data_IF_530872534642
#
_entry.id   IF_530872534642
#
_cell.length_a   1.000
_cell.length_b   1.000
_cell.length_c   1.000
_cell.angle_alpha   90.00
_cell.angle_beta   90.00
_cell.angle_gamma   90.00
#
_symmetry.space_group_name_H-M   'P 1'
#
loop_
_entity.id
_entity.type
_entity.pdbx_description
1 polymer ?
#
# COMPACT_ATOMS: atom_id res chain seq x y z
N UNK A 1 -43.38 -51.91 -36.13
CA UNK A 1 -41.86 -52.34 -35.72
C UNK A 1 -40.91 -51.12 -35.08
N UNK A 2 -40.95 -51.81 -33.61
CA UNK A 2 -40.67 -50.40 -33.31
C UNK A 2 -38.58 -50.55 -32.68
N UNK A 3 -38.73 -49.43 -33.00
CA UNK A 3 -37.25 -48.65 -32.03
C UNK A 3 -36.95 -47.48 -32.20
N UNK A 4 -36.43 -47.70 -30.37
CA UNK A 4 -36.28 -47.16 -29.43
C UNK A 4 -34.62 -46.20 -30.04
N UNK A 5 -34.52 -45.01 -29.75
CA UNK A 5 -33.29 -44.60 -29.74
C UNK A 5 -32.70 -43.34 -28.99
N UNK A 6 -32.47 -43.52 -27.54
CA UNK A 6 -31.55 -43.08 -26.78
C UNK A 6 -31.68 -41.44 -27.04
N UNK A 7 -32.11 -40.74 -25.38
CA UNK A 7 -31.73 -39.66 -24.73
C UNK A 7 -30.58 -39.21 -25.08
N UNK A 8 -29.92 -38.34 -25.65
CA UNK A 8 -28.99 -37.43 -25.34
C UNK A 8 -28.97 -36.08 -24.83
N UNK A 9 -28.65 -35.96 -23.48
CA UNK A 9 -28.52 -34.97 -22.54
C UNK A 9 -27.39 -34.32 -22.75
N UNK A 10 -27.36 -33.26 -23.52
CA UNK A 10 -26.15 -32.78 -23.73
C UNK A 10 -25.73 -31.85 -22.73
N UNK A 11 -24.90 -32.40 -21.65
CA UNK A 11 -24.47 -31.83 -20.34
C UNK A 11 -23.32 -30.89 -20.81
N UNK A 12 -23.70 -29.04 -21.44
CA UNK A 12 -22.84 -28.46 -21.65
C UNK A 12 -22.04 -27.96 -20.07
N UNK A 13 -21.38 -28.93 -20.14
CA UNK A 13 -20.01 -28.51 -18.93
C UNK A 13 -19.33 -26.41 -18.95
N UNK A 14 -20.19 -26.03 -18.60
CA UNK A 14 -19.70 -24.73 -17.81
C UNK A 14 -18.64 -24.56 -17.24
N UNK A 15 -17.54 -24.51 -17.87
CA UNK A 15 -16.41 -24.13 -17.41
C UNK A 15 -16.47 -22.40 -16.75
N UNK A 16 -16.79 -22.50 -15.45
CA UNK A 16 -16.70 -21.46 -14.39
C UNK A 16 -15.58 -21.04 -14.43
N UNK A 17 -14.86 -20.42 -14.87
CA UNK A 17 -13.51 -19.66 -14.99
C UNK A 17 -14.16 -18.85 -13.39
N UNK A 18 -13.44 -19.62 -12.45
CA UNK A 18 -13.24 -18.59 -11.25
C UNK A 18 -12.07 -17.78 -11.48
N UNK A 19 -12.26 -16.24 -11.94
CA UNK A 19 -11.51 -15.66 -11.93
C UNK A 19 -11.48 -15.21 -10.32
N UNK A 20 -10.02 -15.86 -10.32
CA UNK A 20 -9.38 -15.48 -8.54
C UNK A 20 -9.81 -13.81 -8.28
N UNK A 21 -10.42 -14.38 -7.31
CA UNK A 21 -10.69 -12.90 -6.40
C UNK A 21 -9.86 -12.50 -6.09
N UNK A 22 -9.45 -11.35 -6.69
CA UNK A 22 -8.60 -10.55 -6.12
C UNK A 22 -9.45 -10.32 -4.93
N UNK A 23 -8.36 -10.90 -3.47
CA UNK A 23 -8.40 -10.32 -2.41
C UNK A 23 -8.22 -8.85 -2.33
N UNK A 24 -8.65 -8.16 -2.31
CA UNK A 24 -8.20 -6.65 -2.37
C UNK A 24 -7.83 -6.27 -0.88
N UNK A 25 -6.93 -6.68 -0.47
CA UNK A 25 -5.76 -6.30 0.30
C UNK A 25 -5.94 -4.64 0.55
N UNK A 26 -6.09 -4.06 1.46
CA UNK A 26 -6.19 -3.06 1.47
C UNK A 26 -4.32 -2.05 1.48
N UNK A 27 -4.22 -0.85 1.05
CA UNK A 27 -2.50 -0.59 1.52
C UNK A 27 -2.21 -1.30 2.93
N UNK A 28 -0.65 -1.63 3.33
CA UNK A 28 -0.95 -1.73 4.44
C UNK A 28 -0.59 -0.41 4.56
N UNK A 29 -1.02 -0.56 5.73
CA UNK A 29 -1.49 0.84 6.93
C UNK A 29 -0.45 0.73 7.87
N UNK A 30 0.54 -0.08 8.40
CA UNK A 30 1.74 -0.36 9.26
C UNK A 30 2.72 0.85 9.23
N UNK A 31 2.45 1.77 10.04
CA UNK A 31 3.97 2.98 10.30
C UNK A 31 3.61 3.53 11.76
N UNK A 32 3.94 4.36 12.24
CA UNK A 32 3.78 5.65 12.90
C UNK A 32 3.01 6.51 12.45
N UNK A 33 1.52 6.78 13.16
CA UNK A 33 1.02 7.61 12.62
C UNK A 33 0.85 8.77 14.01
N UNK A 34 0.75 10.45 13.00
CA UNK A 34 0.48 11.76 14.22
C UNK A 34 0.03 12.51 13.46
N UNK A 35 -0.51 13.57 14.35
CA UNK A 35 -0.65 14.69 13.88
C UNK A 35 0.43 16.03 14.13
N UNK A 36 0.87 16.45 12.88
CA UNK A 36 1.47 17.34 12.88
C UNK A 36 1.64 18.41 13.72
N UNK A 37 0.56 18.95 14.10
CA UNK A 37 -0.16 20.42 14.63
C UNK A 37 -0.05 19.87 16.27
N UNK A 38 0.06 18.56 16.83
CA UNK A 38 -0.22 18.01 17.87
C UNK A 38 0.72 17.28 18.66
N UNK A 39 2.21 18.08 18.77
CA UNK A 39 3.71 17.08 19.64
C UNK A 39 3.06 16.51 20.52
N UNK A 40 3.74 15.45 20.83
CA UNK A 40 3.92 15.17 22.09
C UNK A 40 2.70 13.82 22.11
N UNK A 41 2.26 13.15 21.12
CA UNK A 41 1.43 11.81 20.81
C UNK A 41 1.01 11.26 19.51
N UNK A 42 0.97 10.37 19.48
CA UNK A 42 1.11 9.66 17.82
C UNK A 42 0.94 7.56 18.64
N UNK A 43 -0.14 6.97 17.37
CA UNK A 43 -0.41 5.93 17.29
C UNK A 43 0.90 4.83 16.22
N UNK A 44 0.90 3.63 16.64
CA UNK A 44 1.12 2.81 16.08
C UNK A 44 0.72 1.91 15.50
N UNK A 45 0.79 1.30 14.39
CA UNK A 45 -0.14 0.34 13.81
C UNK A 45 0.71 -0.47 13.33
N UNK A 46 0.03 -1.74 13.69
CA UNK A 46 0.59 -2.75 12.85
C UNK A 46 -0.57 -3.32 12.17
N UNK A 47 -0.70 -4.02 10.87
CA UNK A 47 -1.54 -4.82 10.21
C UNK A 47 -0.75 -6.13 9.69
N UNK A 48 -1.90 -6.92 10.07
CA UNK A 48 -1.10 -8.02 9.25
C UNK A 48 -2.81 -8.38 8.65
N UNK A 49 -2.55 -8.98 7.05
CA UNK A 49 -4.01 -9.25 6.21
C UNK A 49 -5.00 -8.24 6.32
N UNK A 50 -6.06 -7.82 6.79
CA UNK A 50 -6.98 -7.38 7.38
C UNK A 50 -7.60 -6.98 8.28
N UNK A 51 -5.99 -7.07 9.71
CA UNK A 51 -6.16 -7.54 11.05
C UNK A 51 -5.54 -6.16 11.13
N UNK A 52 -5.83 -5.34 12.01
CA UNK A 52 -4.81 -4.17 12.47
C UNK A 52 -5.03 -4.14 13.95
N UNK A 53 -3.39 -3.91 14.48
CA UNK A 53 -3.43 -3.56 15.61
C UNK A 53 -2.60 -2.44 16.04
N UNK A 54 -3.27 -1.65 16.80
CA UNK A 54 -3.09 -0.27 17.10
C UNK A 54 -2.61 -0.02 18.79
N UNK A 55 -1.98 0.90 18.78
CA UNK A 55 -1.54 1.17 20.30
C UNK A 55 -1.04 2.99 19.97
N UNK A 56 -1.52 3.61 21.44
CA UNK A 56 -0.83 4.30 21.31
C UNK A 56 -0.86 5.39 22.38
N UNK A 57 -0.50 6.38 22.66
CA UNK A 57 -0.76 6.87 24.34
C UNK A 57 -0.80 8.39 23.82
N UNK A 58 -2.14 8.97 25.20
CA UNK A 58 -2.27 10.75 25.15
C UNK A 58 -2.42 10.43 26.58
N UNK A 59 -3.15 11.97 27.34
CA UNK A 59 -3.15 12.77 28.52
C UNK A 59 -4.31 12.50 28.97
N UNK A 60 -4.33 12.08 30.45
CA UNK A 60 -5.64 12.64 30.58
C UNK A 60 -5.95 13.79 31.58
N UNK A 61 -7.52 14.54 31.89
CA UNK A 61 -7.34 15.46 32.72
C UNK A 61 -6.27 15.84 33.51
N UNK A 62 -5.91 14.87 34.55
CA UNK A 62 -4.61 15.24 35.23
C UNK A 62 -3.18 15.23 34.91
N UNK A 63 -3.15 15.56 33.82
CA UNK A 63 -2.21 15.05 32.46
C UNK A 63 -1.15 14.32 32.79
N UNK A 64 -2.04 12.90 33.15
CA UNK A 64 -1.00 11.39 33.57
C UNK A 64 -1.58 10.73 31.79
N UNK A 65 -0.52 10.34 31.41
CA UNK A 65 -0.07 9.50 30.44
C UNK A 65 -1.36 8.13 30.86
N UNK A 66 -1.97 7.72 29.45
CA UNK A 66 -3.11 7.02 29.22
C UNK A 66 -2.24 5.89 27.92
N UNK A 67 -2.15 4.95 28.51
CA UNK A 67 -2.06 3.69 27.01
C UNK A 67 -3.54 3.18 26.68
N UNK A 68 -3.41 3.15 25.23
CA UNK A 68 -4.97 2.82 24.45
C UNK A 68 -4.26 1.85 23.58
N UNK A 69 -4.88 1.02 23.66
CA UNK A 69 -4.64 -0.41 22.47
C UNK A 69 -6.01 -0.85 21.99
N UNK A 70 -6.28 -0.81 20.66
CA UNK A 70 -7.03 -1.38 19.81
C UNK A 70 -6.93 -2.18 19.22
N UNK A 71 -7.05 -3.70 19.31
CA UNK A 71 -6.54 -5.03 19.11
C UNK A 71 -7.62 -5.63 18.41
N UNK A 72 -7.37 -6.50 16.83
CA UNK A 72 -8.43 -6.90 16.41
C UNK A 72 -9.11 -6.33 15.38
N UNK A 73 -9.39 -4.79 15.08
CA UNK A 73 -9.32 -4.41 14.21
C UNK A 73 -9.99 -5.23 13.08
N UNK A 74 -10.99 -4.95 12.74
CA UNK A 74 -12.03 -5.47 11.46
C UNK A 74 -12.39 -4.80 10.26
N UNK A 75 -12.16 -4.75 9.20
CA UNK A 75 -12.43 -3.78 8.11
C UNK A 75 -13.77 -3.72 7.83
N UNK A 76 -14.27 -2.59 7.94
CA UNK A 76 -15.73 -1.89 7.43
C UNK A 76 -16.05 -1.41 6.27
N UNK A 77 -17.04 -2.26 5.84
CA UNK A 77 -17.37 -1.78 4.28
C UNK A 77 -17.65 0.12 4.51
N UNK A 78 -16.90 0.44 3.73
CA UNK A 78 -17.20 2.02 3.14
C UNK A 78 -17.26 1.96 2.17
N UNK A 79 -17.90 2.99 1.26
CA UNK A 79 -17.98 3.14 -0.39
C UNK A 79 -16.70 4.37 -0.89
N UNK A 80 -16.34 4.37 0.18
CA UNK A 80 -15.27 5.75 0.45
C UNK A 80 -13.57 5.24 1.21
N UNK A 81 -12.52 4.75 0.77
CA UNK A 81 -11.39 4.32 1.00
C UNK A 81 -11.68 3.39 2.44
N UNK A 82 -10.85 3.47 3.18
CA UNK A 82 -10.26 2.12 4.40
C UNK A 82 -10.84 2.12 5.55
N UNK A 83 -11.78 1.21 5.83
CA UNK A 83 -12.44 1.87 7.23
C UNK A 83 -11.80 0.60 8.34
N UNK A 84 -11.42 0.48 9.57
CA UNK A 84 -11.31 -0.40 10.38
C UNK A 84 -11.67 0.13 11.89
N UNK A 85 -12.57 -1.08 12.16
CA UNK A 85 -13.19 -0.83 13.75
C UNK A 85 -12.62 -1.79 14.66
N UNK A 86 -12.63 -1.88 15.67
CA UNK A 86 -12.26 -2.44 17.03
C UNK A 86 -12.91 -1.97 18.31
N UNK A 87 -12.69 -3.27 19.28
CA UNK A 87 -12.51 -2.38 21.13
C UNK A 87 -11.22 -1.56 21.11
N UNK A 88 -11.76 -0.89 21.61
CA UNK A 88 -10.68 -0.18 22.62
C UNK A 88 -10.45 -0.77 24.20
N UNK A 89 -9.18 -0.66 24.45
CA UNK A 89 -8.63 -1.05 25.92
C UNK A 89 -7.81 0.02 27.04
N UNK A 90 -8.10 0.45 27.93
CA UNK A 90 -6.99 1.10 28.25
C UNK A 90 -6.22 0.75 29.27
N UNK A 91 -5.01 0.44 28.79
CA UNK A 91 -3.91 -0.67 29.91
C UNK A 91 -3.21 0.62 30.78
N UNK A 92 -2.89 -0.40 31.51
CA UNK A 92 -2.14 -0.65 33.17
C UNK A 92 -0.69 -1.43 33.52
N UNK A 93 -0.12 -0.91 34.09
CA UNK A 93 0.41 -1.98 34.70
C UNK A 93 1.59 -2.00 36.20
N UNK A 94 2.48 -2.79 36.43
CA UNK A 94 3.61 -2.58 37.61
C UNK A 94 4.70 -1.39 37.30
N UNK A 95 4.74 -1.27 38.61
CA UNK A 95 6.43 -0.19 38.15
C UNK A 95 7.35 -1.50 37.48
N UNK A 96 7.95 -0.92 36.49
CA UNK A 96 9.18 -1.36 35.67
C UNK A 96 10.31 -2.11 36.18
N UNK A 97 10.51 -1.68 37.49
CA UNK A 97 11.70 -2.05 38.63
C UNK A 97 11.06 -3.12 39.92
N UNK A 98 9.70 -3.25 39.91
CA UNK A 98 9.07 -4.14 40.65
C UNK A 98 8.79 -5.24 40.19
N UNK A 99 8.53 -6.24 41.25
CA UNK A 99 7.92 -7.71 40.58
C UNK A 99 6.58 -7.68 39.49
N UNK A 100 6.76 -8.10 38.60
CA UNK A 100 5.36 -8.43 37.52
C UNK A 100 4.21 -8.93 38.76
N UNK A 101 2.75 -8.19 38.54
CA UNK A 101 1.55 -8.40 39.19
C UNK A 101 0.82 -7.96 38.11
N UNK A 102 0.07 -9.07 37.23
CA UNK A 102 -1.09 -9.19 36.17
C UNK A 102 -1.93 -8.19 36.70
N UNK A 103 -2.00 -7.11 35.62
CA UNK A 103 -3.25 -6.46 35.62
C UNK A 103 -4.44 -6.74 35.76
N UNK A 104 -6.01 -6.55 36.26
CA UNK A 104 -7.08 -6.85 36.02
C UNK A 104 -7.57 -7.04 34.45
N UNK A 105 -8.36 -7.64 34.44
CA UNK A 105 -8.44 -7.87 32.79
C UNK A 105 -9.19 -6.73 31.89
N UNK A 106 -8.78 -7.13 30.96
CA UNK A 106 -8.30 -6.00 29.70
C UNK A 106 -10.41 -5.96 29.35
N UNK A 107 -10.91 -5.41 30.03
CA UNK A 107 -12.30 -4.81 29.53
C UNK A 107 -12.33 -3.76 28.96
N UNK A 108 -13.51 -3.88 27.60
CA UNK A 108 -13.19 -3.10 26.81
C UNK A 108 -13.94 -1.43 27.35
N UNK A 109 -13.30 -0.45 27.15
CA UNK A 109 -13.42 0.77 27.45
C UNK A 109 -14.36 1.64 26.44
N UNK A 110 -13.97 0.86 25.46
CA UNK A 110 -15.35 1.58 23.67
C UNK A 110 -14.68 1.10 23.28
N UNK A 111 -14.86 1.61 21.69
CA UNK A 111 -14.58 1.72 20.44
C UNK A 111 -13.75 2.45 19.64
N UNK A 112 -12.66 2.20 18.94
CA UNK A 112 -11.98 3.14 17.89
C UNK A 112 -11.85 2.28 16.81
N UNK A 113 -12.35 3.52 15.82
CA UNK A 113 -12.17 3.30 14.34
C UNK A 113 -11.08 4.15 14.13
N UNK A 114 -10.73 3.89 12.34
CA UNK A 114 -9.83 3.87 11.73
C UNK A 114 -10.04 4.58 10.39
N UNK A 115 -10.04 5.97 9.86
CA UNK A 115 -11.00 5.86 7.93
C UNK A 115 -9.81 6.31 7.72
N UNK A 116 -9.03 5.63 6.98
CA UNK A 116 -8.02 5.79 5.43
C UNK A 116 -8.89 6.53 4.51
N UNK A 117 -7.95 8.02 4.27
CA UNK A 117 -8.65 8.43 3.07
C UNK A 117 -7.82 8.65 1.63
N UNK A 118 -6.20 8.35 2.14
CA UNK A 118 -5.08 7.48 1.59
C UNK A 118 -4.42 6.72 1.97
N UNK A 119 -3.27 6.33 1.15
CA UNK A 119 -2.09 5.46 2.10
C UNK A 119 -1.77 6.11 3.31
N UNK A 120 -1.39 7.59 2.90
CA UNK A 120 -0.65 8.42 4.06
C UNK A 120 -1.47 9.30 4.75
N UNK A 121 -2.85 9.44 4.70
CA UNK A 121 -4.20 10.11 5.72
C UNK A 121 -5.16 9.52 6.19
N UNK A 122 -5.58 9.91 7.48
CA UNK A 122 -6.39 8.76 8.01
C UNK A 122 -7.39 9.98 8.95
N UNK A 123 -7.74 9.01 9.77
CA UNK A 123 -8.65 9.91 10.87
C UNK A 123 -8.99 8.74 12.00
N UNK A 124 -8.37 8.78 13.29
CA UNK A 124 -8.49 8.13 14.19
C UNK A 124 -9.74 8.90 14.99
N UNK A 125 -11.04 8.24 15.01
CA UNK A 125 -12.42 8.22 15.55
C UNK A 125 -12.16 7.26 17.03
N UNK A 126 -12.11 7.63 18.94
CA UNK A 126 -12.56 6.69 19.63
C UNK A 126 -12.91 7.07 20.81
N UNK A 127 -13.46 6.60 22.00
CA UNK A 127 -14.21 6.98 23.33
C UNK A 127 -12.81 6.85 24.42
N UNK A 128 -12.70 7.72 25.07
CA UNK A 128 -11.68 7.92 25.94
C UNK A 128 -12.91 7.87 27.40
N UNK A 129 -13.42 6.68 27.71
CA UNK A 129 -14.53 7.28 29.22
C UNK A 129 -15.77 7.82 28.24
N UNK A 130 -16.43 8.84 28.62
CA UNK A 130 -17.37 9.27 27.92
C UNK A 130 -16.68 10.43 27.04
N UNK A 131 -15.90 10.77 26.74
CA UNK A 131 -15.50 11.44 25.56
C UNK A 131 -15.14 10.83 24.34
N UNK A 132 -15.34 11.64 23.30
CA UNK A 132 -15.59 10.71 21.94
C UNK A 132 -14.40 12.27 21.27
N UNK A 133 -13.16 11.35 21.14
CA UNK A 133 -12.28 12.06 20.60
C UNK A 133 -12.26 11.78 18.80
N UNK A 134 -11.80 12.35 18.23
CA UNK A 134 -11.21 12.57 16.66
C UNK A 134 -10.43 13.54 16.54
N UNK A 135 -9.39 12.70 15.46
CA UNK A 135 -7.78 13.42 14.79
C UNK A 135 -7.57 13.27 13.69
N UNK A 136 -7.63 14.08 13.07
CA UNK A 136 -6.31 13.79 11.77
C UNK A 136 -5.16 13.09 12.05
N UNK A 137 -4.92 12.62 10.99
CA UNK A 137 -3.57 11.79 11.49
C UNK A 137 -2.76 11.49 9.98
N UNK A 138 -1.99 11.86 9.65
CA UNK A 138 -0.46 11.35 9.10
C UNK A 138 0.54 10.34 9.23
N UNK A 139 1.34 9.67 8.51
CA UNK A 139 2.43 8.99 8.32
C UNK A 139 2.99 9.88 9.35
N UNK A 140 4.03 9.39 10.10
CA UNK A 140 5.40 9.62 10.75
C UNK A 140 6.66 9.49 10.04
N UNK A 141 7.12 10.68 9.17
CA UNK A 141 8.83 9.63 8.35
C UNK A 141 9.86 10.47 9.65
N UNK A 142 10.44 9.22 9.81
CA UNK A 142 11.73 9.33 10.80
C UNK A 142 12.69 9.73 9.74
N UNK A 143 13.08 9.12 8.25
CA UNK A 143 14.24 9.59 7.73
C UNK A 143 13.68 9.40 6.45
N UNK A 144 14.49 9.59 4.76
CA UNK A 144 13.71 9.81 4.08
C UNK A 144 14.63 8.33 3.53
N UNK A 145 13.81 7.42 2.39
CA UNK A 145 14.61 6.45 1.95
C UNK A 145 14.70 7.02 0.45
N UNK A 146 16.51 6.47 0.03
CA UNK A 146 16.40 6.52 -1.19
C UNK A 146 16.65 5.47 -2.07
N UNK A 147 15.84 5.41 -3.42
CA UNK A 147 15.94 4.15 -4.37
C UNK A 147 16.67 3.57 -4.39
N UNK A 148 18.16 5.10 -4.54
CA UNK A 148 19.58 4.35 -5.65
C UNK A 148 20.11 3.05 -5.73
N UNK A 149 20.45 2.43 -6.55
CA UNK A 149 21.00 1.24 -6.86
C UNK A 149 20.96 0.75 -7.84
N UNK A 150 20.86 -0.63 -8.01
CA UNK A 150 21.18 -1.91 -9.62
C UNK A 150 19.89 -2.81 -8.66
N UNK A 151 19.00 -3.13 -9.33
CA UNK A 151 17.60 -4.06 -9.22
C UNK A 151 17.72 -4.92 -10.40
N UNK A 152 17.91 -6.30 -10.19
CA UNK A 152 17.51 -7.36 -11.50
C UNK A 152 16.70 -8.60 -10.49
N UNK A 153 15.68 -8.99 -11.45
CA UNK A 153 14.93 -8.39 -12.39
C UNK A 153 14.09 -7.61 -12.10
N UNK A 154 14.08 -6.31 -12.48
CA UNK A 154 13.28 -5.41 -12.22
C UNK A 154 12.28 -4.70 -13.48
N UNK A 155 11.11 -3.84 -13.34
CA UNK A 155 10.53 -3.20 -13.86
C UNK A 155 9.15 -3.04 -13.72
N UNK A 156 8.05 -3.18 -14.87
CA UNK A 156 6.74 -3.01 -14.80
C UNK A 156 6.15 -4.61 -14.78
N UNK A 157 4.48 -4.53 -14.47
CA UNK A 157 3.56 -5.56 -14.66
C UNK A 157 2.37 -5.18 -14.44
N UNK A 158 1.57 -4.73 -15.85
CA UNK A 158 0.67 -3.43 -15.40
C UNK A 158 -0.78 -4.80 -16.65
N UNK A 159 -1.76 -3.68 -16.12
CA UNK A 159 -2.72 -4.14 -17.21
C UNK A 159 -3.09 -2.93 -18.07
N UNK A 160 -3.07 -3.10 -19.25
CA UNK A 160 -3.62 -1.79 -20.36
C UNK A 160 -5.21 -2.08 -20.34
N UNK A 161 -5.79 -0.40 -19.90
CA UNK A 161 -7.27 -0.74 -20.10
C UNK A 161 -7.73 0.88 -20.90
N UNK A 162 -9.09 0.84 -21.63
CA UNK A 162 -9.46 2.21 -22.20
C UNK A 162 -8.72 1.84 -23.35
N UNK A 163 -7.81 1.29 -23.90
CA UNK A 163 -6.96 1.33 -25.08
C UNK A 163 -7.93 2.10 -26.08
N UNK A 164 -7.75 2.77 -26.74
CA UNK A 164 -7.97 3.91 -28.36
C UNK A 164 -8.46 2.47 -29.42
N UNK A 165 -7.41 1.45 -29.16
CA UNK A 165 -7.30 -0.04 -29.87
C UNK A 165 -7.86 -0.61 -28.89
N UNK A 166 -9.46 -1.72 -29.03
CA UNK A 166 -9.56 -2.45 -28.11
C UNK A 166 -8.83 -3.87 -28.16
N UNK A 167 -7.98 -4.25 -28.94
CA UNK A 167 -7.50 -5.39 -29.24
C UNK A 167 -5.73 -5.02 -28.35
N UNK A 168 -5.78 -3.68 -27.95
CA UNK A 168 -4.34 -3.19 -27.15
C UNK A 168 -4.65 -3.17 -25.58
N UNK A 169 -5.79 -3.79 -25.43
CA UNK A 169 -6.10 -3.99 -23.89
C UNK A 169 -5.68 -5.32 -23.21
N UNK A 170 -5.27 -5.57 -21.99
CA UNK A 170 -4.29 -6.68 -21.47
C UNK A 170 -3.32 -6.37 -21.04
N UNK A 171 -2.59 -7.85 -20.42
CA UNK A 171 -1.44 -7.89 -19.13
C UNK A 171 0.05 -7.42 -20.62
N UNK A 172 0.86 -6.30 -19.81
CA UNK A 172 1.79 -6.02 -20.50
C UNK A 172 2.67 -6.09 -19.47
N UNK A 173 4.47 -6.49 -19.82
CA UNK A 173 5.25 -6.82 -18.68
C UNK A 173 6.54 -5.76 -19.35
N UNK A 174 7.62 -5.46 -18.84
CA UNK A 174 9.10 -4.83 -19.46
C UNK A 174 9.29 -4.79 -18.23
N UNK A 175 10.52 -6.47 -18.24
CA UNK A 175 11.59 -6.55 -16.49
C UNK A 175 13.17 -6.22 -17.35
N UNK A 176 14.06 -6.13 -16.70
CA UNK A 176 15.53 -6.24 -17.00
C UNK A 176 15.89 -5.74 -16.19
N UNK A 177 17.47 -5.14 -16.17
CA UNK A 177 18.35 -4.66 -15.40
C UNK A 177 17.95 -2.89 -15.06
N UNK A 178 17.28 -2.54 -13.35
CA UNK A 178 17.02 -0.95 -13.21
C UNK A 178 17.87 -0.64 -12.39
N UNK A 179 18.43 0.49 -12.96
CA UNK A 179 19.45 1.55 -12.64
C UNK A 179 18.47 2.62 -12.00
N UNK A 180 18.22 2.55 -10.41
CA UNK A 180 17.64 3.84 -10.04
C UNK A 180 18.86 5.07 -9.73
N UNK A 181 18.47 6.20 -9.90
CA UNK A 181 19.04 7.38 -9.28
C UNK A 181 18.41 8.71 -9.17
N UNK A 182 18.92 9.14 -8.16
CA UNK A 182 18.28 10.57 -7.43
C UNK A 182 19.03 11.86 -7.51
N UNK A 183 18.49 12.84 -7.81
CA UNK A 183 19.27 14.30 -7.59
C UNK A 183 18.25 15.46 -7.28
N UNK A 184 18.18 15.24 -6.02
CA UNK A 184 17.07 16.85 -5.06
C UNK A 184 16.14 15.48 -5.20
N UNK A 185 14.83 16.43 -5.30
CA UNK A 185 14.02 15.24 -5.42
C UNK A 185 13.44 14.74 -6.65
N UNK A 186 14.89 14.70 -7.87
CA UNK A 186 13.96 14.01 -8.80
C UNK A 186 14.46 12.37 -8.81
N UNK A 187 13.57 11.80 -9.06
CA UNK A 187 13.63 10.49 -9.02
C UNK A 187 14.04 9.90 -10.67
N UNK A 188 14.61 8.98 -11.33
CA UNK A 188 14.84 8.66 -12.33
C UNK A 188 15.36 6.93 -12.29
N UNK A 189 14.57 6.12 -12.88
CA UNK A 189 14.89 4.92 -12.79
C UNK A 189 14.40 4.13 -13.91
N UNK A 190 15.60 3.98 -14.60
CA UNK A 190 16.23 3.28 -16.23
C UNK A 190 16.06 1.70 -16.16
N UNK A 191 14.75 1.39 -16.77
CA UNK A 191 14.91 -0.10 -17.00
C UNK A 191 15.45 -0.81 -18.08
N UNK A 192 16.88 -1.37 -18.43
CA UNK A 192 17.14 -1.78 -19.82
C UNK A 192 16.87 -3.51 -19.87
N UNK A 193 15.75 -3.36 -20.75
CA UNK A 193 15.09 -4.76 -21.55
C UNK A 193 16.16 -5.72 -22.17
N UNK A 194 16.76 -5.34 -23.11
CA UNK A 194 17.53 -5.55 -23.63
C UNK A 194 18.33 -4.61 -24.24
N UNK A 195 19.69 -4.89 -25.25
CA UNK A 195 20.55 -3.58 -25.68
C UNK A 195 20.05 -3.13 -26.30
N UNK A 196 18.80 -2.83 -26.98
CA UNK A 196 18.45 -1.76 -27.56
C UNK A 196 17.05 -1.43 -27.09
N UNK A 197 16.38 -2.28 -26.49
CA UNK A 197 15.61 -1.38 -25.79
C UNK A 197 15.34 -1.08 -24.23
N UNK A 198 14.88 0.15 -23.96
CA UNK A 198 15.14 0.92 -22.51
C UNK A 198 13.90 1.29 -22.41
N UNK A 199 13.25 1.84 -21.24
CA UNK A 199 11.95 2.57 -20.69
C UNK A 199 12.30 3.19 -19.71
N UNK A 200 12.62 4.58 -19.46
CA UNK A 200 13.07 5.16 -18.45
C UNK A 200 11.78 6.18 -17.41
N UNK A 201 11.59 5.46 -16.63
CA UNK A 201 10.55 6.52 -15.61
C UNK A 201 11.43 7.63 -14.84
N UNK A 202 10.79 8.76 -14.58
CA UNK A 202 11.31 10.00 -14.03
C UNK A 202 10.32 10.63 -13.32
N UNK A 203 10.70 11.32 -11.93
CA UNK A 203 9.07 12.12 -11.97
C UNK A 203 9.68 12.86 -9.65
N UNK A 204 8.98 12.97 -9.43
CA UNK A 204 9.31 13.60 -8.10
C UNK A 204 9.21 12.80 -6.93
N UNK A 205 10.18 12.54 -5.93
CA UNK A 205 10.36 11.44 -5.01
C UNK A 205 9.83 12.05 -4.15
N UNK A 206 8.62 11.92 -3.17
CA UNK A 206 7.58 12.15 -1.84
C UNK A 206 7.94 11.41 -0.61
N UNK A 207 8.56 11.55 0.17
CA UNK A 207 8.17 10.36 1.51
C UNK A 207 7.02 10.87 2.18
N UNK A 208 6.29 9.53 2.20
CA UNK A 208 5.18 9.65 3.37
C UNK A 208 5.28 8.33 4.56
N UNK A 209 5.68 8.74 5.29
CA UNK A 209 6.01 7.31 6.37
C UNK A 209 7.05 6.81 6.21
N UNK A 210 6.70 5.44 6.19
CA UNK A 210 7.78 4.46 6.09
C UNK A 210 8.12 4.17 4.11
N UNK A 211 6.84 4.76 3.67
CA UNK A 211 6.92 4.36 2.08
C UNK A 211 7.27 5.93 1.60
N UNK A 212 7.65 5.76 0.28
CA UNK A 212 7.59 7.06 -0.66
C UNK A 212 6.71 6.71 -1.42
N UNK A 213 6.74 7.84 -2.61
CA UNK A 213 5.35 8.09 -3.71
C UNK A 213 6.46 9.04 -4.40
N UNK A 214 6.09 8.76 -6.27
CA UNK A 214 6.65 9.20 -7.31
C UNK A 214 5.39 10.19 -7.66
N UNK A 215 5.57 11.32 -7.54
CA UNK A 215 4.35 12.10 -7.99
C UNK A 215 5.26 12.87 -9.25
N UNK A 216 4.23 13.56 -10.42
CA UNK A 216 4.25 13.55 -11.70
C UNK A 216 5.66 12.88 -12.34
N UNK A 217 5.19 12.22 -12.58
CA UNK A 217 6.20 11.02 -13.17
C UNK A 217 6.04 11.29 -15.03
N UNK A 218 6.91 10.91 -15.52
CA UNK A 218 6.32 11.03 -16.89
C UNK A 218 7.75 9.49 -17.47
N UNK A 219 7.43 9.11 -18.11
CA UNK A 219 8.19 7.60 -18.78
C UNK A 219 8.03 7.72 -20.21
N UNK A 220 9.28 6.74 -20.81
CA UNK A 220 9.26 6.93 -21.95
C UNK A 220 10.29 5.72 -22.50
N UNK A 221 9.52 4.72 -23.36
CA UNK A 221 10.50 3.93 -24.09
C UNK A 221 10.86 3.57 -25.57
N UNK A 222 12.51 3.41 -25.13
CA UNK A 222 12.99 3.58 -26.90
C UNK A 222 13.39 2.02 -27.22
N UNK A 223 13.64 2.03 -28.45
CA UNK A 223 14.34 1.12 -29.03
C UNK A 223 15.45 1.34 -30.06
N UNK A 224 16.71 1.24 -29.45
CA UNK A 224 17.66 2.00 -29.96
C UNK A 224 17.63 3.67 -29.93
N UNK A 225 17.47 4.53 -30.76
CA UNK A 225 17.49 6.09 -30.67
C UNK A 225 16.05 6.86 -30.96
N UNK A 226 14.75 5.43 -30.91
CA UNK A 226 13.26 6.07 -31.31
C UNK A 226 12.95 5.96 -29.93
N UNK A 227 11.84 6.77 -29.77
CA UNK A 227 10.91 6.71 -28.77
C UNK A 227 9.99 5.43 -29.24
N UNK A 228 9.70 4.89 -28.65
CA UNK A 228 8.65 4.05 -29.02
C UNK A 228 7.22 4.33 -28.65
N UNK A 229 7.31 4.29 -27.25
CA UNK A 229 5.80 4.63 -26.10
C UNK A 229 6.30 5.52 -25.29
N UNK A 230 5.19 5.93 -24.23
CA UNK A 230 5.62 7.05 -23.51
C UNK A 230 4.41 7.60 -22.87
N UNK A 231 4.07 7.97 -21.69
CA UNK A 231 3.06 8.74 -20.98
C UNK A 231 3.41 8.99 -19.33
N UNK A 232 2.49 9.32 -18.48
CA UNK A 232 2.87 9.85 -17.18
C UNK A 232 2.56 8.29 -16.37
N UNK A 233 3.24 8.84 -15.27
CA UNK A 233 2.84 7.67 -13.96
C UNK A 233 2.50 8.36 -13.01
N UNK A 234 2.36 7.60 -11.70
CA UNK A 234 2.80 7.91 -10.69
C UNK A 234 2.80 6.66 -9.67
N UNK A 235 4.07 6.29 -9.01
CA UNK A 235 4.03 5.13 -7.80
C UNK A 235 3.46 5.47 -6.76
N UNK A 236 2.45 4.33 -6.37
CA UNK A 236 2.34 4.61 -4.67
C UNK A 236 2.59 3.59 -3.70
N UNK A 237 2.75 3.78 -2.60
CA UNK A 237 3.30 2.74 -1.74
C UNK A 237 4.38 2.54 -1.49
N UNK A 238 5.80 3.17 -2.71
CA UNK A 238 7.36 2.91 -2.90
C UNK A 238 7.61 2.25 -1.56
N UNK A 239 7.98 1.43 -1.35
CA UNK A 239 8.75 0.10 -0.43
C UNK A 239 9.83 0.16 -1.06
N UNK A 240 10.94 0.72 -0.08
CA UNK A 240 12.65 0.91 -0.46
C UNK A 240 13.23 -0.51 0.57
N UNK A 241 13.40 -1.38 0.62
CA UNK A 241 14.04 -2.36 1.26
C UNK A 241 15.47 -2.28 1.12
N UNK A 242 16.20 -3.07 1.89
CA UNK A 242 17.45 -3.15 1.35
C UNK A 242 17.56 -4.37 0.42
N UNK A 243 16.80 -5.39 0.38
CA UNK A 243 16.42 -6.48 -0.58
C UNK A 243 15.67 -6.26 -1.86
N UNK A 244 14.68 -5.44 -1.98
CA UNK A 244 13.76 -5.00 -2.95
C UNK A 244 13.52 -3.71 -2.64
N UNK A 245 12.63 -3.40 -4.05
CA UNK A 245 12.18 -1.95 -4.32
C UNK A 245 10.60 -2.45 -4.53
N UNK A 246 9.74 -1.96 -4.37
CA UNK A 246 7.84 -2.56 -4.75
C UNK A 246 7.29 -1.14 -4.29
N UNK A 247 6.52 -0.94 -5.62
CA UNK A 247 5.27 0.16 -5.59
C UNK A 247 3.93 -0.70 -6.46
N UNK A 248 3.01 0.45 -6.46
CA UNK A 248 1.85 0.55 -6.81
C UNK A 248 1.95 1.20 -8.22
N UNK A 249 1.84 1.07 -9.49
CA UNK A 249 2.04 2.11 -10.76
C UNK A 249 0.82 2.11 -11.44
N UNK A 250 0.31 3.90 -11.57
CA UNK A 250 -1.01 3.91 -12.48
C UNK A 250 -0.59 4.63 -13.34
N UNK A 251 -1.16 5.12 -14.47
CA UNK A 251 -0.77 6.47 -15.47
C UNK A 251 -1.68 6.06 -16.66
N UNK A 252 -1.10 6.84 -17.43
CA UNK A 252 -1.75 6.30 -19.24
C UNK A 252 -0.54 6.39 -19.85
N UNK A 253 -0.36 5.56 -20.96
CA UNK A 253 0.37 5.92 -22.20
C UNK A 253 -0.10 6.87 -23.39
N UNK A 254 -0.16 6.88 -24.67
CA UNK A 254 -0.57 7.69 -25.54
C UNK A 254 -2.19 6.93 -25.81
N UNK A 255 -2.26 5.77 -25.50
CA UNK A 255 -3.78 5.58 -26.19
C UNK A 255 -4.55 4.63 -24.65
N UNK A 256 -3.79 4.70 -23.74
CA UNK A 256 -4.50 3.06 -22.76
C UNK A 256 -4.16 4.05 -21.30
N UNK A 257 -5.12 3.80 -20.60
CA UNK A 257 -4.86 3.57 -19.20
C UNK A 257 -3.96 2.65 -18.43
N UNK A 258 -2.84 2.51 -17.65
CA UNK A 258 -2.18 1.71 -17.30
C UNK A 258 -2.38 1.65 -15.26
N UNK A 259 -2.59 0.52 -15.34
CA UNK A 259 -2.83 0.27 -13.89
C UNK A 259 -1.68 -1.63 -13.50
N UNK A 260 -0.80 -1.22 -12.21
CA UNK A 260 -0.57 -2.33 -11.43
C UNK A 260 0.80 -2.28 -10.77
N UNK A 261 1.66 -3.36 -10.67
CA UNK A 261 2.74 -3.09 -10.17
C UNK A 261 4.53 -2.22 -10.78
N UNK A 262 5.39 -1.49 -10.09
CA UNK A 262 6.32 -1.43 -10.46
C UNK A 262 7.52 -2.17 -9.52
N UNK A 263 8.70 -2.83 -9.63
CA UNK A 263 9.62 -2.83 -8.71
C UNK A 263 10.66 -3.62 -9.14
N UNK A 264 11.42 -4.32 -8.04
CA UNK A 264 12.36 -5.26 -8.54
C UNK A 264 13.67 -5.72 -7.36
N UNK A 265 13.73 -7.42 -7.40
CA UNK A 265 15.08 -7.41 -6.23
C UNK A 265 16.33 -6.46 -6.58
N UNK A 266 16.68 -6.54 -5.45
CA UNK A 266 18.22 -4.91 -5.71
C UNK A 266 19.69 -6.28 -5.90
N UNK A 267 20.35 -5.25 -7.01
CA UNK A 267 21.34 -6.47 -7.26
C UNK A 267 22.39 -6.50 -6.10
N UNK A 268 23.16 -7.83 -6.13
CA UNK A 268 24.29 -7.94 -5.36
C UNK A 268 25.43 -7.16 -6.23
N UNK A 269 25.03 -6.78 -7.95
CA UNK A 269 26.38 -6.02 -8.00
C UNK A 269 26.30 -4.75 -7.71
N UNK A 270 26.72 -3.74 -6.82
CA UNK A 270 26.45 -2.61 -6.47
C UNK A 270 27.19 -1.66 -7.77
#
# INVERSE_FOLDING_TARGET
>A
MTLRFVRRLAAVFALSFAASASTIHSPDFTDMWWNAAESGWGINIVQQNNTIFATWFVYGPDGKPKWYVASGMLPESSPTGFVFQGDLYETNGPWFGGPFTPAPTNQSVGTARLSFSSASTATLTYNAGTTSVSKSITRYTFQNTTPVGLYYPAGISIIASGCSNSSSNGARYALGLMTATVNGSLVTFRVTINDSTSCTFAGTLVQDGRFASVSAGTWSCTAGSTVTNGGNFTLGMLDIQIQHLTATITGNDQSCAITGRFGGLRDVVN
#
